data_IF_259166110810
#
_entry.id   IF_259166110810
#
_cell.length_a   1.000
_cell.length_b   1.000
_cell.length_c   1.000
_cell.angle_alpha   90.00
_cell.angle_beta   90.00
_cell.angle_gamma   90.00
#
_symmetry.space_group_name_H-M   'P 1'
#
loop_
_entity.id
_entity.type
_entity.pdbx_description
1 polymer ?
#
# COMPACT_ATOMS: atom_id res chain seq x y z
N UNK A 1 11.65 8.37 20.13
CA UNK A 1 10.49 7.65 19.57
C UNK A 1 9.41 8.64 20.15
N UNK A 2 8.46 9.08 19.09
CA UNK A 2 7.89 10.32 18.98
C UNK A 2 5.96 10.13 19.21
N UNK A 3 5.51 9.14 18.90
CA UNK A 3 4.56 8.38 19.25
C UNK A 3 4.37 6.64 19.22
N UNK A 4 3.61 6.26 19.95
CA UNK A 4 2.97 4.71 19.89
C UNK A 4 1.85 4.83 20.29
N UNK A 5 1.02 3.93 19.53
CA UNK A 5 -0.45 3.74 19.89
C UNK A 5 -0.44 2.62 21.15
N UNK A 6 -1.59 2.67 21.74
CA UNK A 6 -2.30 1.44 22.35
C UNK A 6 -2.09 0.57 22.32
N UNK A 7 -1.95 -0.21 21.23
CA UNK A 7 -2.03 -1.74 20.81
C UNK A 7 -0.39 -2.08 20.63
N UNK A 8 0.34 -1.06 20.65
CA UNK A 8 2.00 -1.06 20.07
C UNK A 8 2.02 -1.72 18.48
N UNK A 9 0.88 -1.37 17.76
CA UNK A 9 1.05 -1.51 16.37
C UNK A 9 1.34 -0.55 15.67
N UNK A 10 1.80 0.46 15.92
CA UNK A 10 2.25 1.87 14.89
C UNK A 10 2.87 2.88 15.67
N UNK A 11 4.03 2.80 15.49
CA UNK A 11 5.33 3.43 16.26
C UNK A 11 6.24 4.55 15.31
N UNK A 12 5.94 5.81 15.69
CA UNK A 12 6.89 6.70 15.07
C UNK A 12 7.77 7.48 15.57
N UNK A 13 9.06 7.54 15.12
CA UNK A 13 10.20 8.22 15.12
C UNK A 13 10.18 9.48 14.60
N UNK A 14 10.59 10.86 15.29
CA UNK A 14 10.60 11.94 14.45
C UNK A 14 12.20 12.44 14.49
N UNK A 15 12.92 12.69 13.31
CA UNK A 15 14.09 12.58 12.87
C UNK A 15 14.76 12.30 11.46
N UNK A 16 16.20 12.64 11.54
CA UNK A 16 16.43 11.89 10.17
C UNK A 16 16.26 10.61 10.11
N UNK A 17 16.27 10.16 8.98
CA UNK A 17 15.73 8.36 8.76
C UNK A 17 16.88 7.71 9.12
N UNK A 18 18.08 7.94 8.80
CA UNK A 18 19.51 7.41 9.30
C UNK A 18 20.18 7.48 10.27
N UNK A 19 19.88 8.47 10.97
CA UNK A 19 20.07 8.50 12.41
C UNK A 19 19.31 7.17 13.09
N UNK A 20 18.23 7.62 12.87
CA UNK A 20 16.94 6.84 13.86
C UNK A 20 17.08 5.36 13.61
N UNK A 21 17.58 5.10 12.29
CA UNK A 21 17.61 3.60 12.27
C UNK A 21 18.77 3.07 12.20
N UNK A 22 19.84 3.79 12.70
CA UNK A 22 21.01 3.47 13.04
C UNK A 22 20.91 3.30 14.77
N UNK A 23 20.26 3.25 15.45
CA UNK A 23 19.55 3.83 16.69
C UNK A 23 18.44 2.68 17.10
N UNK A 24 18.08 1.73 15.91
CA UNK A 24 16.77 0.79 16.08
C UNK A 24 17.52 -0.40 16.66
N UNK A 25 17.18 -1.03 17.52
CA UNK A 25 17.61 -2.85 17.93
C UNK A 25 16.50 -3.44 17.00
N UNK A 26 15.36 -3.09 16.76
CA UNK A 26 14.30 -3.72 16.03
C UNK A 26 14.54 -4.66 14.87
N UNK A 27 14.48 -5.76 14.72
CA UNK A 27 14.47 -6.22 13.11
C UNK A 27 13.19 -6.51 12.75
N UNK A 28 12.73 -5.71 11.51
CA UNK A 28 11.78 -5.59 11.02
C UNK A 28 12.04 -6.84 9.54
N UNK A 29 10.43 -7.50 8.83
CA UNK A 29 10.58 -8.00 8.10
C UNK A 29 10.64 -7.60 6.89
N UNK A 30 9.58 -6.09 6.40
CA UNK A 30 9.65 -5.37 5.53
C UNK A 30 10.22 -4.16 5.63
N UNK A 31 10.68 -3.58 4.47
CA UNK A 31 10.78 -1.91 4.14
C UNK A 31 10.06 -1.72 3.01
N UNK A 32 8.90 -0.37 3.25
CA UNK A 32 8.65 0.47 2.08
C UNK A 32 9.73 1.58 2.35
N UNK A 33 10.22 1.99 1.32
CA UNK A 33 10.53 3.81 1.11
C UNK A 33 10.23 4.00 -0.07
N UNK A 34 9.63 5.82 0.21
CA UNK A 34 9.31 6.60 -0.61
C UNK A 34 10.37 7.74 -0.84
N UNK A 35 11.72 7.62 -0.86
CA UNK A 35 12.56 8.62 -0.56
C UNK A 35 12.26 9.85 -1.68
N UNK A 36 13.13 11.14 -0.93
CA UNK A 36 12.94 12.35 -2.10
C UNK A 36 13.31 11.79 -3.12
N UNK A 37 12.95 12.28 -4.59
CA UNK A 37 13.14 12.24 -5.47
C UNK A 37 14.35 13.92 -6.31
N UNK A 38 14.32 13.99 -5.47
CA UNK A 38 14.85 15.77 -5.23
C UNK A 38 14.59 16.62 -7.37
N UNK A 39 12.86 16.39 -7.19
CA UNK A 39 12.28 17.34 -8.33
C UNK A 39 12.09 18.57 -8.35
N UNK A 40 12.14 19.51 -6.82
CA UNK A 40 12.33 21.09 -6.62
C UNK A 40 12.79 21.73 -7.20
N UNK A 41 12.79 22.06 -8.54
CA UNK A 41 13.63 22.96 -9.29
C UNK A 41 13.12 24.56 -9.24
N UNK A 42 11.99 24.68 -8.48
CA UNK A 42 11.58 26.27 -8.65
C UNK A 42 10.25 26.00 -9.68
N UNK A 43 9.72 24.92 -10.80
CA UNK A 43 8.96 25.05 -11.46
C UNK A 43 7.79 25.36 -11.17
N UNK A 44 6.30 24.87 -12.04
CA UNK A 44 5.22 25.24 -11.72
C UNK A 44 4.31 23.86 -13.08
N UNK A 45 3.20 23.82 -11.90
CA UNK A 45 2.35 23.53 -13.64
C UNK A 45 1.01 23.74 -13.13
N UNK A 46 0.34 23.67 -14.53
CA UNK A 46 -1.17 23.65 -14.39
C UNK A 46 -2.08 22.60 -13.70
N UNK A 47 -2.93 22.53 -12.65
CA UNK A 47 -3.70 21.89 -12.58
C UNK A 47 -5.26 22.04 -12.37
N UNK A 48 -5.95 21.50 -13.14
CA UNK A 48 -7.13 22.61 -13.24
C UNK A 48 -7.19 23.99 -14.08
N UNK A 49 -7.30 25.20 -13.70
CA UNK A 49 -7.30 26.84 -14.56
C UNK A 49 -6.41 27.25 -13.20
N UNK A 50 -5.73 26.27 -12.53
CA UNK A 50 -4.21 26.91 -11.62
C UNK A 50 -3.09 26.53 -11.92
N UNK A 51 -2.25 27.97 -11.85
CA UNK A 51 -0.72 27.49 -12.05
C UNK A 51 -0.50 26.79 -10.33
N UNK A 52 0.26 26.00 -10.39
CA UNK A 52 0.33 25.10 -8.76
C UNK A 52 1.73 24.87 -9.19
N UNK A 53 2.71 25.72 -7.58
CA UNK A 53 4.39 25.32 -7.44
C UNK A 53 4.44 24.11 -7.45
N UNK A 54 5.52 23.48 -8.20
CA UNK A 54 6.05 22.09 -8.17
C UNK A 54 6.58 21.83 -7.03
N UNK A 55 7.38 22.94 -6.24
CA UNK A 55 8.09 22.86 -5.14
C UNK A 55 7.03 22.53 -4.12
N UNK A 56 7.67 21.34 -3.70
CA UNK A 56 7.36 19.79 -2.40
C UNK A 56 7.88 20.19 -1.38
N UNK A 57 8.83 21.00 -1.08
CA UNK A 57 9.49 21.39 0.14
C UNK A 57 11.06 21.10 -0.13
N UNK A 58 11.82 21.93 1.06
CA UNK A 58 13.01 21.99 1.17
C UNK A 58 13.99 20.46 1.20
N UNK A 59 13.00 19.50 1.29
CA UNK A 59 13.93 18.17 1.44
C UNK A 59 13.28 17.35 0.05
N UNK A 60 13.30 18.13 -1.07
CA UNK A 60 12.83 17.86 -2.13
C UNK A 60 14.04 18.59 -3.51
N UNK A 61 14.72 19.59 -2.77
CA UNK A 61 15.47 20.74 -3.82
C UNK A 61 16.36 19.59 -4.82
N UNK A 62 16.57 20.30 -6.11
CA UNK A 62 17.59 19.33 -6.89
C UNK A 62 19.24 19.24 -6.24
N UNK A 63 19.36 18.32 -6.82
CA UNK A 63 20.93 17.36 -5.78
C UNK A 63 21.78 17.54 -7.01
N UNK A 64 22.97 17.72 -7.00
CA UNK A 64 24.32 16.49 -8.28
C UNK A 64 23.77 15.04 -8.04
N UNK A 65 23.86 14.83 -9.29
CA UNK A 65 24.09 13.23 -9.09
C UNK A 65 24.65 12.36 -8.35
N UNK A 66 25.89 13.00 -8.09
CA UNK A 66 26.72 12.50 -6.93
C UNK A 66 25.68 12.18 -5.51
N UNK A 67 25.23 13.68 -5.24
CA UNK A 67 24.62 13.95 -3.77
C UNK A 67 23.43 13.15 -3.48
N UNK A 68 22.71 12.74 -5.09
CA UNK A 68 21.71 11.61 -5.00
C UNK A 68 21.58 9.95 -4.86
N UNK A 69 23.22 9.70 -5.19
CA UNK A 69 23.66 8.61 -4.82
C UNK A 69 24.70 8.06 -3.53
N UNK A 70 25.36 9.49 -2.98
CA UNK A 70 25.64 9.72 -2.24
C UNK A 70 24.22 9.18 -0.42
N UNK A 71 23.17 10.17 -1.10
CA UNK A 71 22.61 10.23 0.32
C UNK A 71 21.90 8.77 0.03
N UNK A 72 21.73 8.23 -0.99
CA UNK A 72 20.56 6.93 -1.18
C UNK A 72 21.22 5.57 -1.01
N UNK A 73 22.79 5.84 -0.89
CA UNK A 73 23.62 4.75 -0.41
C UNK A 73 23.42 4.97 1.23
N UNK A 74 23.50 6.17 1.70
CA UNK A 74 23.70 6.19 3.41
C UNK A 74 21.93 5.78 4.29
N UNK A 75 20.87 5.57 3.30
CA UNK A 75 20.02 5.65 4.10
C UNK A 75 19.56 4.33 3.66
N UNK A 76 19.81 3.62 2.42
CA UNK A 76 20.04 1.94 2.16
C UNK A 76 20.94 1.32 2.94
N UNK A 77 21.87 1.39 2.92
CA UNK A 77 22.69 0.72 3.92
C UNK A 77 21.82 0.76 5.74
N UNK A 78 21.92 2.26 6.18
CA UNK A 78 20.87 2.34 7.43
C UNK A 78 19.73 1.27 7.42
N UNK A 79 19.00 1.23 6.42
CA UNK A 79 17.92 -0.08 6.30
C UNK A 79 18.26 -1.17 6.07
N UNK A 80 19.53 -1.95 5.62
CA UNK A 80 19.79 -2.83 5.69
C UNK A 80 20.48 -3.72 7.31
N UNK A 81 20.36 -2.59 7.75
CA UNK A 81 20.96 -2.92 9.11
C UNK A 81 20.01 -3.57 10.16
N UNK A 82 18.87 -2.46 9.76
CA UNK A 82 17.07 -3.12 10.45
C UNK A 82 16.16 -4.43 9.75
N UNK A 83 17.04 -4.48 8.97
CA UNK A 83 16.21 -5.28 7.82
C UNK A 83 16.69 -6.53 8.51
N UNK A 84 15.91 -8.06 8.92
CA UNK A 84 15.70 -9.28 8.74
C UNK A 84 17.02 -9.98 7.51
N UNK A 85 16.73 -10.70 7.89
CA UNK A 85 18.35 -11.38 6.81
C UNK A 85 17.14 -11.93 5.61
N UNK A 86 16.57 -12.54 5.88
CA UNK A 86 15.48 -12.88 4.94
C UNK A 86 14.03 -11.81 4.20
N UNK A 87 14.37 -10.67 4.99
CA UNK A 87 13.35 -9.59 4.74
C UNK A 87 13.77 -8.94 3.92
N UNK A 88 12.84 -8.12 3.09
CA UNK A 88 12.77 -7.33 1.74
C UNK A 88 12.52 -6.00 1.90
N UNK A 89 12.75 -5.38 1.13
CA UNK A 89 12.93 -3.51 0.97
C UNK A 89 11.86 -3.35 -0.54
N UNK A 90 10.81 -2.61 -0.27
CA UNK A 90 10.32 -1.90 -1.46
C UNK A 90 10.67 -0.36 -1.94
N UNK A 91 11.18 -0.01 -3.07
CA UNK A 91 11.91 1.22 -2.88
C UNK A 91 10.87 2.15 -4.11
N UNK A 92 10.30 3.20 -4.21
CA UNK A 92 9.10 3.77 -5.12
C UNK A 92 10.46 4.89 -5.41
N UNK A 93 10.06 5.39 -6.65
CA UNK A 93 11.09 5.91 -7.62
C UNK A 93 10.04 6.71 -8.70
N UNK A 94 10.83 7.35 -9.09
CA UNK A 94 10.64 7.86 -10.83
C UNK A 94 11.69 7.27 -11.88
N UNK A 95 12.20 7.80 -12.89
CA UNK A 95 12.72 7.60 -14.17
C UNK A 95 14.23 8.50 -13.48
N UNK A 96 13.98 9.75 -12.94
CA UNK A 96 15.03 10.67 -12.04
C UNK A 96 16.16 10.11 -11.07
N UNK A 97 15.79 8.87 -10.28
CA UNK A 97 16.15 8.62 -9.02
C UNK A 97 16.18 6.82 -9.27
N UNK A 98 14.96 6.01 -9.90
CA UNK A 98 15.19 4.95 -9.51
C UNK A 98 16.64 4.28 -10.21
N UNK A 99 17.47 4.49 -11.20
CA UNK A 99 18.58 3.95 -11.79
C UNK A 99 19.74 4.21 -10.39
N UNK A 100 19.55 5.57 -9.62
CA UNK A 100 20.35 5.87 -8.62
C UNK A 100 19.95 4.66 -7.24
N UNK A 101 18.76 4.60 -6.81
CA UNK A 101 18.56 3.95 -5.94
C UNK A 101 18.73 1.85 -6.45
N UNK A 102 18.70 1.63 -7.80
CA UNK A 102 18.85 0.10 -7.97
C UNK A 102 20.54 0.32 -7.90
N UNK A 103 21.08 1.03 -8.91
CA UNK A 103 22.76 1.28 -8.20
C UNK A 103 23.52 0.96 -6.90
N UNK A 104 22.39 1.85 -5.73
CA UNK A 104 22.96 1.77 -4.32
C UNK A 104 22.23 0.51 -4.13
N UNK A 105 21.31 -0.47 -4.30
CA UNK A 105 20.73 -1.42 -3.45
C UNK A 105 21.92 -2.86 -4.33
N UNK A 106 22.15 -2.76 -5.03
CA UNK A 106 23.22 -3.49 -5.83
C UNK A 106 24.38 -3.54 -5.22
N UNK A 107 24.94 -2.21 -5.01
CA UNK A 107 26.56 -1.81 -4.30
C UNK A 107 26.48 -2.30 -2.76
N UNK A 108 25.42 -2.10 -2.06
CA UNK A 108 25.16 -2.43 -0.97
C UNK A 108 24.54 -4.26 -0.73
N UNK A 109 24.75 -5.08 -1.54
CA UNK A 109 24.37 -6.15 -1.69
C UNK A 109 23.09 -6.56 -1.56
N UNK A 110 21.78 -5.65 -1.27
CA UNK A 110 20.68 -6.54 -2.26
C UNK A 110 21.21 -7.25 -3.33
N UNK A 111 19.69 -8.00 -3.13
CA UNK A 111 19.46 -8.62 -4.84
C UNK A 111 18.03 -8.26 -5.14
N UNK A 112 17.97 -7.85 -6.16
CA UNK A 112 16.56 -7.43 -6.78
C UNK A 112 16.14 -8.51 -7.04
N UNK A 113 14.66 -8.26 -7.39
CA UNK A 113 13.89 -9.31 -7.28
C UNK A 113 13.20 -9.36 -8.36
N UNK A 114 12.84 -7.82 -8.24
CA UNK A 114 11.57 -7.49 -9.67
C UNK A 114 12.00 -5.58 -9.72
N UNK A 115 11.19 -5.21 -10.85
CA UNK A 115 10.94 -3.72 -11.20
C UNK A 115 9.92 -4.03 -11.15
N UNK A 116 8.66 -3.26 -10.28
CA UNK A 116 7.51 -2.93 -10.59
C UNK A 116 7.36 -1.68 -11.70
N UNK A 117 6.60 -2.00 -12.74
CA UNK A 117 5.88 -0.33 -13.15
C UNK A 117 4.64 -0.56 -12.51
N UNK A 118 4.18 0.77 -12.27
CA UNK A 118 2.80 1.47 -11.52
C UNK A 118 2.71 2.24 -12.78
N UNK A 119 1.27 1.94 -14.09
CA UNK A 119 1.05 2.48 -14.62
C UNK A 119 -0.29 2.99 -14.18
N UNK A 120 -0.40 4.25 -13.93
CA UNK A 120 -1.56 5.28 -13.13
C UNK A 120 -1.94 5.31 -14.37
N UNK A 121 -3.66 4.80 -13.75
CA UNK A 121 -4.68 4.83 -14.37
C UNK A 121 -5.25 6.35 -15.02
N UNK A 122 -4.96 7.08 -14.27
CA UNK A 122 -5.22 9.33 -14.35
C UNK A 122 -4.23 9.60 -14.38
N UNK A 123 -3.35 9.17 -15.16
CA UNK A 123 -2.36 10.12 -14.89
C UNK A 123 -2.33 12.21 -15.67
N UNK A 124 -1.62 12.88 -14.96
CA UNK A 124 -2.02 14.25 -14.88
C UNK A 124 -1.66 14.37 -16.56
N UNK A 125 -2.04 15.27 -17.03
CA UNK A 125 -1.59 15.78 -17.98
C UNK A 125 -0.17 16.36 -17.91
N UNK A 126 0.44 16.01 -19.72
CA UNK A 126 1.77 16.91 -19.42
C UNK A 126 1.87 18.11 -20.15
N UNK A 127 2.28 19.24 -20.13
CA UNK A 127 2.20 20.28 -20.92
C UNK A 127 3.61 20.28 -21.91
N UNK A 128 3.54 20.65 -23.48
CA UNK A 128 4.37 19.91 -24.29
C UNK A 128 4.28 19.48 -24.67
N UNK A 129 4.66 19.33 -26.21
CA UNK A 129 4.47 18.39 -27.47
C UNK A 129 5.68 17.71 -27.85
N UNK A 130 6.80 17.98 -26.66
CA UNK A 130 7.87 17.20 -27.06
C UNK A 130 8.37 16.06 -26.48
N UNK A 131 7.29 15.39 -25.42
CA UNK A 131 7.37 14.17 -25.20
C UNK A 131 6.03 13.43 -24.61
N UNK A 132 6.31 12.01 -24.11
CA UNK A 132 4.90 11.33 -24.09
C UNK A 132 4.80 12.17 -22.86
N UNK A 133 3.47 11.76 -22.35
CA UNK A 133 2.84 11.86 -21.21
C UNK A 133 3.16 10.66 -20.19
N UNK A 134 3.69 11.29 -18.64
CA UNK A 134 4.78 10.80 -17.92
C UNK A 134 3.32 9.80 -17.20
N UNK A 135 3.10 8.81 -17.79
CA UNK A 135 1.98 7.73 -16.83
C UNK A 135 2.63 6.96 -15.18
N UNK A 136 3.74 6.80 -15.55
CA UNK A 136 4.36 5.38 -14.85
C UNK A 136 5.17 5.79 -13.76
N UNK A 137 5.20 5.11 -12.60
CA UNK A 137 6.69 5.49 -11.47
C UNK A 137 6.90 3.77 -11.74
N UNK A 138 7.77 3.93 -10.45
CA UNK A 138 8.78 2.33 -10.81
C UNK A 138 8.72 1.94 -9.44
N UNK A 139 8.79 0.86 -8.72
CA UNK A 139 8.98 -0.05 -7.58
C UNK A 139 10.18 -0.97 -7.34
N UNK A 140 11.02 -0.88 -6.84
CA UNK A 140 12.16 -1.95 -6.91
C UNK A 140 11.71 -2.62 -5.67
N UNK A 141 11.42 -4.53 -6.17
CA UNK A 141 11.61 -5.11 -5.06
C UNK A 141 12.50 -5.52 -5.07
N UNK A 142 13.70 -5.67 -3.56
CA UNK A 142 15.08 -6.14 -3.22
C UNK A 142 14.88 -7.05 -2.34
N UNK A 143 15.64 -8.04 -1.88
CA UNK A 143 16.07 -9.19 -0.87
C UNK A 143 17.21 -8.68 -0.01
N UNK A 144 17.11 -8.55 1.23
CA UNK A 144 18.22 -8.40 1.75
C UNK A 144 19.41 -9.46 1.49
N UNK A 145 19.64 -10.27 1.74
CA UNK A 145 20.17 -11.63 1.88
C UNK A 145 19.89 -12.75 0.56
N UNK A 146 20.85 -12.80 -0.32
CA UNK A 146 20.64 -13.25 -1.69
C UNK A 146 20.65 -15.11 -1.45
N UNK A 147 20.91 -15.48 -0.63
CA UNK A 147 21.30 -16.67 -0.14
C UNK A 147 19.34 -17.27 0.71
N UNK A 148 18.99 -16.00 1.48
CA UNK A 148 17.91 -16.21 2.08
C UNK A 148 16.88 -16.66 1.26
N UNK A 149 16.11 -17.65 1.45
CA UNK A 149 14.34 -17.29 0.91
C UNK A 149 13.25 -16.55 1.75
N UNK A 150 13.55 -15.13 0.94
CA UNK A 150 11.98 -14.03 1.61
C UNK A 150 10.74 -15.01 1.35
N UNK A 151 9.90 -14.17 1.91
CA UNK A 151 8.41 -14.28 1.82
C UNK A 151 7.85 -13.55 0.63
N UNK A 152 6.84 -14.54 0.05
CA UNK A 152 5.76 -14.04 -1.17
C UNK A 152 4.36 -15.40 -1.27
N UNK A 153 3.58 -13.96 -0.97
CA UNK A 153 2.50 -14.68 -1.26
C UNK A 153 1.85 -14.86 -1.99
N UNK A 154 2.77 -16.07 -3.50
CA UNK A 154 2.37 -16.40 -4.76
C UNK A 154 0.65 -16.92 -4.91
N UNK A 155 -0.03 -17.69 -4.17
CA UNK A 155 -0.93 -17.88 -3.72
C UNK A 155 -2.48 -16.66 -4.13
N UNK A 156 -2.24 -16.17 -3.12
CA UNK A 156 -2.88 -14.92 -3.00
C UNK A 156 -2.24 -13.95 -4.27
N UNK A 157 -1.61 -13.61 -4.44
CA UNK A 157 -0.94 -12.73 -5.74
C UNK A 157 -1.84 -13.83 -7.17
N UNK A 158 -1.79 -14.58 -7.06
CA UNK A 158 -2.40 -15.20 -8.15
C UNK A 158 -3.88 -15.03 -8.17
N UNK A 159 -4.36 -15.75 -6.91
CA UNK A 159 -5.64 -15.61 -6.60
C UNK A 159 -6.48 -13.66 -6.80
N UNK A 160 -5.80 -12.90 -6.92
CA UNK A 160 -5.64 -11.79 -6.65
C UNK A 160 -5.76 -11.18 -8.35
N UNK A 161 -5.04 -11.85 -9.44
CA UNK A 161 -5.02 -11.77 -10.75
C UNK A 161 -5.68 -12.73 -11.59
N UNK A 162 -6.43 -13.05 -10.73
CA UNK A 162 -8.13 -14.16 -11.72
C UNK A 162 -7.13 -15.57 -11.93
N UNK A 163 -6.30 -16.18 -11.04
CA UNK A 163 -5.81 -17.25 -11.07
C UNK A 163 -4.46 -17.03 -12.23
N UNK A 164 -4.06 -15.95 -12.60
CA UNK A 164 -2.84 -15.99 -13.27
C UNK A 164 -1.78 -15.36 -12.99
N UNK A 165 -0.42 -15.49 -13.42
CA UNK A 165 0.58 -15.31 -12.45
C UNK A 165 0.30 -13.72 -12.61
N UNK A 166 0.30 -12.93 -11.70
CA UNK A 166 0.72 -11.39 -11.35
C UNK A 166 1.80 -10.48 -11.79
N UNK A 167 1.51 -10.29 -12.68
CA UNK A 167 2.52 -9.22 -13.42
C UNK A 167 3.31 -8.00 -12.97
N UNK A 168 4.29 -8.11 -13.04
CA UNK A 168 4.76 -6.95 -12.83
C UNK A 168 4.73 -5.11 -13.53
N UNK A 169 3.49 -5.31 -14.06
CA UNK A 169 2.80 -3.89 -14.60
C UNK A 169 1.84 -3.80 -14.29
N UNK A 170 1.58 -2.82 -13.06
CA UNK A 170 -0.02 -2.93 -11.90
C UNK A 170 -0.61 -1.58 -12.58
N UNK A 171 -1.48 -1.58 -13.12
CA UNK A 171 -2.39 -0.61 -13.49
C UNK A 171 -2.77 -0.09 -12.52
N UNK A 172 -3.10 1.25 -11.89
CA UNK A 172 -3.60 1.53 -10.62
C UNK A 172 -4.17 2.90 -10.17
N UNK A 173 -4.75 3.82 -9.34
CA UNK A 173 -5.19 5.12 -10.06
C UNK A 173 -4.27 5.52 -8.84
N UNK A 174 -3.83 7.20 -9.12
CA UNK A 174 -3.24 8.03 -8.19
C UNK A 174 -4.07 7.63 -7.03
N UNK A 175 -3.55 8.49 -5.73
CA UNK A 175 -4.43 8.88 -4.67
C UNK A 175 -5.88 8.95 -4.33
N UNK A 176 -7.12 9.02 -4.23
CA UNK A 176 -8.30 9.01 -4.18
C UNK A 176 -8.36 10.58 -2.93
N UNK A 177 -9.44 11.39 -3.74
CA UNK A 177 -9.70 12.37 -2.48
C UNK A 177 -10.73 12.01 -1.48
N UNK A 178 -10.75 10.35 -0.94
CA UNK A 178 -11.15 9.71 -0.10
C UNK A 178 -10.12 9.36 0.97
N UNK A 179 -8.95 9.40 0.51
CA UNK A 179 -7.52 9.40 0.97
C UNK A 179 -7.29 10.32 1.74
N UNK A 180 -7.86 11.49 1.37
CA UNK A 180 -7.22 12.82 2.03
C UNK A 180 -8.32 13.92 2.83
N UNK A 181 -9.02 12.67 3.24
CA UNK A 181 -9.85 13.42 4.65
C UNK A 181 -9.39 13.95 5.77
N UNK A 182 -8.08 13.71 5.98
CA UNK A 182 -7.46 13.69 7.53
C UNK A 182 -6.48 15.13 6.98
N UNK A 183 -6.46 15.52 5.85
CA UNK A 183 -5.33 16.29 5.33
C UNK A 183 -4.77 16.10 3.95
N UNK A 184 -3.40 17.02 3.58
CA UNK A 184 -2.83 16.96 2.62
C UNK A 184 -1.50 16.56 2.45
N UNK A 185 -0.81 15.38 1.86
CA UNK A 185 0.51 15.03 1.74
C UNK A 185 0.86 15.46 0.35
N UNK A 186 1.38 16.15 -0.50
CA UNK A 186 1.97 16.20 -1.90
C UNK A 186 2.32 15.31 -2.64
N UNK A 187 2.76 14.20 -1.93
CA UNK A 187 3.65 13.15 -2.66
C UNK A 187 2.75 11.16 -2.24
N UNK A 188 1.33 11.78 -1.64
CA UNK A 188 0.88 11.05 -0.61
C UNK A 188 0.45 9.43 -1.79
N UNK A 189 1.18 8.71 -1.13
CA UNK A 189 0.88 7.06 -2.43
C UNK A 189 -0.78 6.56 -1.89
N UNK A 190 -1.02 5.65 -2.43
CA UNK A 190 -2.55 5.46 -2.79
C UNK A 190 -2.53 3.90 -2.10
N UNK A 191 -3.41 3.90 -1.17
CA UNK A 191 -3.75 2.61 -0.19
C UNK A 191 -3.70 1.45 -1.16
N UNK A 192 -4.56 1.39 -1.53
CA UNK A 192 -4.27 0.26 -2.81
C UNK A 192 -2.99 -0.25 -3.42
N UNK A 193 -2.13 0.59 -3.63
CA UNK A 193 -0.47 -0.10 -3.97
C UNK A 193 -0.12 -0.79 -2.79
N UNK A 194 0.21 0.10 -1.59
CA UNK A 194 0.62 -0.60 -0.17
C UNK A 194 -0.38 -1.35 0.32
N UNK A 195 -1.60 -1.68 -0.17
CA UNK A 195 -2.15 -3.16 0.38
C UNK A 195 -1.47 -4.07 -0.76
N UNK A 196 -1.06 -3.60 -1.75
CA UNK A 196 -0.75 -5.13 -2.81
C UNK A 196 0.91 -5.36 -2.36
N UNK A 197 1.35 -4.15 -2.09
CA UNK A 197 2.95 -4.71 -1.52
C UNK A 197 2.87 -5.87 -0.21
N UNK A 198 2.02 -4.54 0.56
CA UNK A 198 2.19 -5.37 2.01
C UNK A 198 1.57 -7.04 1.85
N UNK A 199 0.79 -7.42 1.25
CA UNK A 199 -0.41 -8.76 0.86
C UNK A 199 0.64 -9.72 0.30
N UNK A 200 1.55 -8.99 -0.64
CA UNK A 200 2.65 -9.48 -1.04
C UNK A 200 3.85 -9.98 -0.39
N UNK A 201 4.24 -9.41 0.50
CA UNK A 201 5.74 -9.98 0.94
C UNK A 201 5.76 -10.04 2.56
N UNK A 202 4.39 -9.98 3.35
CA UNK A 202 4.39 -9.95 4.61
C UNK A 202 3.44 -10.83 5.29
N UNK A 203 3.48 -11.39 6.42
CA UNK A 203 2.33 -12.03 7.07
C UNK A 203 1.26 -11.56 7.76
N UNK A 204 0.33 -11.59 8.49
CA UNK A 204 -0.37 -10.75 9.48
C UNK A 204 0.39 -11.15 11.04
N UNK A 205 0.72 -9.88 11.51
CA UNK A 205 1.62 -9.92 12.70
C UNK A 205 3.10 -9.26 12.60
N UNK A 206 3.81 -9.23 11.16
CA UNK A 206 4.89 -8.74 10.24
C UNK A 206 4.73 -7.73 10.81
N UNK A 207 6.41 -6.82 10.86
CA UNK A 207 6.43 -5.71 11.10
C UNK A 207 7.09 -5.05 9.96
N UNK A 208 6.48 -3.72 9.09
CA UNK A 208 7.18 -2.68 8.12
C UNK A 208 7.22 -1.98 8.42
N UNK A 209 8.72 -1.03 8.31
CA UNK A 209 9.43 -0.07 8.64
C UNK A 209 9.12 0.94 7.17
N UNK A 210 8.87 2.30 7.74
CA UNK A 210 8.79 2.65 5.98
C UNK A 210 9.99 4.34 6.55
N UNK A 211 11.08 4.42 6.39
CA UNK A 211 11.94 5.65 6.63
C UNK A 211 11.61 7.05 6.67
N UNK A 212 10.09 7.09 5.52
CA UNK A 212 10.06 8.77 4.89
C UNK A 212 8.30 8.51 4.73
N UNK A 213 7.84 8.34 6.13
CA UNK A 213 6.57 7.45 6.52
C UNK A 213 5.91 8.69 5.70
N UNK A 214 6.03 9.99 5.50
CA UNK A 214 4.87 11.09 5.52
C UNK A 214 3.81 11.26 6.21
N UNK A 215 3.10 11.03 5.40
CA UNK A 215 1.49 11.15 6.19
C UNK A 215 0.93 9.99 6.53
N UNK A 216 2.49 8.85 6.55
CA UNK A 216 2.28 7.57 7.37
C UNK A 216 1.04 6.42 6.45
N UNK A 217 0.46 6.29 4.89
CA UNK A 217 0.12 5.97 4.32
C UNK A 217 0.70 4.01 4.69
N UNK A 218 1.47 3.86 4.58
CA UNK A 218 2.30 2.51 4.40
C UNK A 218 1.53 2.24 6.26
N UNK A 219 1.67 3.09 7.19
CA UNK A 219 1.32 2.54 8.61
C UNK A 219 -0.66 2.04 8.54
N UNK A 220 -1.06 3.16 7.88
CA UNK A 220 -2.61 2.67 7.50
C UNK A 220 -2.88 1.77 7.24
N UNK A 221 -2.06 1.37 5.71
CA UNK A 221 -1.99 0.10 5.53
C UNK A 221 -1.59 -1.21 5.90
N UNK A 222 -0.64 -0.95 6.72
CA UNK A 222 -0.34 -1.97 7.51
C UNK A 222 -1.15 -2.53 8.68
N UNK A 223 -1.86 -1.88 9.17
CA UNK A 223 -2.63 -1.64 10.49
C UNK A 223 -4.02 -2.52 10.03
N UNK A 224 -4.31 -1.96 8.78
CA UNK A 224 -5.94 -2.68 7.90
C UNK A 224 -5.17 -3.57 7.95
N UNK A 225 -4.15 -4.44 7.82
CA UNK A 225 -3.90 -5.76 7.14
C UNK A 225 -3.35 -6.50 8.25
N UNK A 226 -3.78 -6.03 9.30
CA UNK A 226 -3.06 -6.71 10.62
C UNK A 226 -1.30 -6.59 10.54
N UNK A 227 -0.58 -5.54 10.27
CA UNK A 227 0.66 -5.59 10.54
C UNK A 227 1.07 -5.13 11.43
N UNK A 228 2.22 -4.56 12.06
CA UNK A 228 3.01 -4.02 12.81
C UNK A 228 3.72 -2.84 11.93
N UNK A 229 3.77 -1.18 12.55
CA UNK A 229 4.39 -0.51 11.45
C UNK A 229 4.91 0.13 12.49
N UNK A 230 6.50 0.65 11.92
CA UNK A 230 7.29 1.88 12.44
C UNK A 230 7.50 2.59 11.19
N UNK A 231 7.43 3.77 11.38
CA UNK A 231 7.18 5.03 11.00
C UNK A 231 8.11 6.26 11.08
N UNK A 232 9.44 7.02 10.33
CA UNK A 232 10.38 7.93 10.49
C UNK A 232 9.58 8.83 9.76
N UNK A 233 9.81 10.27 10.21
CA UNK A 233 9.81 11.21 9.64
C UNK A 233 10.48 12.49 10.22
N UNK A 234 11.24 13.65 9.42
CA UNK A 234 11.41 14.70 10.04
C UNK A 234 10.38 15.80 10.21
N UNK A 235 9.00 16.00 9.41
CA UNK A 235 8.24 16.50 9.51
C UNK A 235 7.22 16.34 10.65
N UNK A 236 7.19 17.14 11.66
CA UNK A 236 6.19 16.99 12.67
C UNK A 236 4.48 17.29 12.26
N UNK A 237 4.31 17.82 11.37
CA UNK A 237 3.48 18.23 10.89
C UNK A 237 2.92 16.89 10.01
N UNK A 238 3.46 16.50 8.89
CA UNK A 238 3.23 15.29 8.87
C UNK A 238 3.05 13.47 9.47
N UNK A 239 3.69 13.79 10.59
CA UNK A 239 3.41 12.38 11.96
C UNK A 239 2.05 13.01 12.42
N UNK A 240 1.61 14.13 12.84
CA UNK A 240 0.70 14.95 13.05
C UNK A 240 -0.77 14.02 12.16
N UNK A 241 -0.68 14.02 10.94
CA UNK A 241 -1.52 13.47 9.97
C UNK A 241 -1.45 12.56 10.11
N UNK A 242 -0.37 11.47 10.19
CA UNK A 242 -0.21 10.24 10.03
C UNK A 242 -0.81 9.69 11.62
N UNK A 243 -0.99 10.45 12.81
CA UNK A 243 -1.63 9.99 13.64
C UNK A 243 -3.03 10.33 13.31
N UNK A 244 -3.66 11.51 13.32
CA UNK A 244 -4.88 11.68 12.38
C UNK A 244 -5.62 10.62 12.14
N UNK A 245 -4.89 10.44 10.83
CA UNK A 245 -5.44 9.17 9.74
C UNK A 245 -5.39 7.69 10.70
N UNK A 246 -4.35 7.21 11.29
CA UNK A 246 -4.50 6.33 12.20
C UNK A 246 -5.71 6.31 13.16
N UNK A 247 -5.76 7.60 13.97
CA UNK A 247 -6.98 7.58 14.88
C UNK A 247 -8.57 7.62 14.03
N UNK A 248 -8.33 8.24 12.73
CA UNK A 248 -9.92 8.42 12.20
C UNK A 248 -10.61 6.82 11.87
N UNK A 249 -9.00 5.70 11.23
CA UNK A 249 -9.71 4.53 11.29
C UNK A 249 -10.20 4.33 11.95
N UNK A 250 -9.47 3.85 13.20
CA UNK A 250 -10.18 3.88 14.51
C UNK A 250 -11.38 4.39 14.73
N UNK A 251 -11.58 5.38 14.69
CA UNK A 251 -13.12 5.90 14.98
C UNK A 251 -14.66 5.49 13.63
N UNK A 252 -13.87 5.58 12.97
CA UNK A 252 -14.49 5.72 11.46
C UNK A 252 -15.12 4.18 11.11
N UNK A 253 -14.43 3.04 11.25
CA UNK A 253 -14.43 2.20 10.66
C UNK A 253 -14.81 1.08 11.48
N UNK A 254 -15.93 0.30 11.45
CA UNK A 254 -15.73 -1.64 11.39
C UNK A 254 -15.46 -2.27 11.05
N UNK A 255 -13.91 -1.82 10.50
CA UNK A 255 -13.33 -2.54 9.82
C UNK A 255 -12.35 -2.62 11.06
N UNK A 256 -11.58 -1.51 11.67
CA UNK A 256 -10.98 -1.39 12.59
C UNK A 256 -11.16 -2.14 13.91
N UNK A 257 -12.41 -1.77 14.28
CA UNK A 257 -13.20 -2.78 15.37
C UNK A 257 -13.20 -4.58 15.45
N UNK A 258 -13.46 -4.51 13.76
CA UNK A 258 -13.27 -5.66 12.89
C UNK A 258 -11.83 -6.90 13.79
N UNK A 259 -10.94 -5.77 13.01
CA UNK A 259 -9.45 -6.07 13.22
C UNK A 259 -9.55 -6.57 15.04
N UNK A 260 -9.71 -5.06 15.53
CA UNK A 260 -9.38 -5.67 17.13
C UNK A 260 -10.46 -7.27 17.68
N UNK A 261 -11.63 -6.86 17.15
CA UNK A 261 -12.28 -8.75 17.77
C UNK A 261 -11.76 -9.90 17.05
N UNK A 262 -11.41 -9.70 15.80
CA UNK A 262 -10.05 -10.68 15.38
C UNK A 262 -9.36 -10.89 16.16
N UNK A 263 -7.77 -10.06 16.68
CA UNK A 263 -6.96 -9.72 17.45
C UNK A 263 -7.27 -10.46 18.89
N UNK A 264 -8.21 -9.76 19.60
CA UNK A 264 -8.63 -10.39 21.04
C UNK A 264 -8.97 -11.73 20.82
N UNK A 265 -9.65 -12.01 19.61
CA UNK A 265 -10.32 -13.64 19.73
C UNK A 265 -9.61 -14.13 18.47
N UNK A 266 -8.75 -14.82 18.34
CA UNK A 266 -8.28 -15.23 17.11
C UNK A 266 -8.67 -16.93 16.84
N UNK A 267 -9.43 -17.39 17.62
CA UNK A 267 -10.05 -18.41 17.41
C UNK A 267 -12.13 -18.08 16.79
N UNK A 268 -12.00 -16.83 16.54
CA UNK A 268 -13.05 -16.40 16.02
C UNK A 268 -13.42 -16.18 14.59
N UNK A 269 -14.52 -16.64 13.94
CA UNK A 269 -14.62 -17.01 12.66
C UNK A 269 -15.34 -15.49 11.55
N UNK A 270 -13.98 -14.81 10.75
CA UNK A 270 -14.03 -14.06 10.07
C UNK A 270 -15.65 -13.85 9.17
N UNK A 271 -16.21 -13.16 9.29
CA UNK A 271 -17.63 -12.49 8.48
C UNK A 271 -17.14 -11.33 7.53
N UNK A 272 -17.61 -11.59 6.15
CA UNK A 272 -17.67 -10.11 5.27
C UNK A 272 -19.31 -9.75 5.09
N UNK A 273 -19.33 -8.48 5.47
CA UNK A 273 -21.19 -8.24 4.74
C UNK A 273 -20.99 -7.54 4.42
N UNK A 274 -21.47 -8.35 2.46
CA UNK A 274 -21.43 -7.53 1.29
C UNK A 274 -23.15 -7.23 1.26
N UNK A 275 -23.36 -5.90 1.14
CA UNK A 275 -24.66 -5.70 0.44
C UNK A 275 -24.54 -5.54 -1.02
N UNK A 276 -26.15 -6.43 -1.16
CA UNK A 276 -26.28 -6.76 -2.78
C UNK A 276 -27.65 -6.31 -2.92
N UNK A 277 -27.89 -6.05 -3.90
CA UNK A 277 -29.43 -5.71 -4.52
C UNK A 277 -29.60 -7.08 -4.61
N UNK A 278 -31.47 -7.16 -4.60
CA UNK A 278 -32.11 -8.60 -4.52
C UNK A 278 -31.81 -9.56 -5.63
N UNK A 279 -31.95 -8.88 -7.00
CA UNK A 279 -31.58 -9.43 -8.02
C UNK A 279 -30.06 -9.74 -8.06
N UNK A 280 -29.16 -9.31 -7.71
CA UNK A 280 -27.34 -9.79 -7.36
C UNK A 280 -27.48 -10.78 -6.33
N UNK A 281 -28.51 -10.20 -5.27
CA UNK A 281 -27.92 -11.58 -4.07
C UNK A 281 -28.47 -13.00 -4.77
N UNK A 282 -29.93 -12.57 -5.11
CA UNK A 282 -30.21 -14.31 -5.59
C UNK A 282 -29.33 -14.81 -6.82
N UNK A 283 -28.77 -14.24 -7.51
CA UNK A 283 -27.75 -15.09 -8.40
C UNK A 283 -26.31 -15.18 -7.96
N UNK A 284 -26.31 -14.46 -6.82
CA UNK A 284 -24.79 -14.51 -5.95
C UNK A 284 -25.26 -15.98 -5.57
N UNK A 285 -26.34 -16.55 -5.10
CA UNK A 285 -26.19 -17.30 -4.40
C UNK A 285 -27.16 -18.63 -5.35
N UNK A 286 -27.44 -18.63 -6.20
CA UNK A 286 -27.33 -19.23 -7.45
C UNK A 286 -26.39 -19.87 -7.78
N UNK A 287 -24.98 -18.96 -8.16
CA UNK A 287 -23.64 -19.08 -8.82
C UNK A 287 -22.84 -19.78 -7.92
N UNK A 288 -23.19 -19.57 -6.21
CA UNK A 288 -21.92 -19.96 -5.47
C UNK A 288 -21.05 -18.63 -5.39
N UNK A 289 -21.08 -17.87 -6.17
CA UNK A 289 -20.06 -16.55 -6.90
C UNK A 289 -20.74 -15.51 -5.77
N UNK A 290 -19.95 -15.05 -4.93
CA UNK A 290 -19.86 -13.74 -3.88
C UNK A 290 -18.58 -12.88 -4.44
N UNK A 291 -19.32 -11.71 -4.77
CA UNK A 291 -18.06 -10.67 -5.09
C UNK A 291 -18.60 -9.16 -4.80
N UNK A 292 -17.55 -8.80 -4.20
CA UNK A 292 -17.68 -7.45 -3.14
C UNK A 292 -17.06 -6.46 -4.92
N UNK A 293 -17.22 -5.21 -5.02
CA UNK A 293 -16.73 -4.57 -5.62
C UNK A 293 -15.81 -3.84 -5.16
N UNK A 294 -14.79 -4.11 -6.20
CA UNK A 294 -13.47 -3.24 -6.28
C UNK A 294 -12.86 -2.37 -6.91
N UNK A 295 -14.09 -1.29 -6.60
CA UNK A 295 -14.21 -0.34 -7.58
C UNK A 295 -13.11 0.65 -7.96
N UNK A 296 -12.34 0.90 -9.12
CA UNK A 296 -12.14 2.14 -9.15
C UNK A 296 -12.61 3.36 -9.25
N UNK A 297 -13.62 3.36 -9.57
CA UNK A 297 -14.26 5.00 -9.10
C UNK A 297 -14.84 4.98 -7.85
N UNK A 298 -15.01 4.36 -7.04
CA UNK A 298 -16.16 4.62 -6.03
C UNK A 298 -15.19 5.15 -4.48
N UNK A 299 -14.03 4.66 -4.75
CA UNK A 299 -13.25 5.23 -3.60
C UNK A 299 -12.92 4.13 -2.43
N UNK A 300 -14.13 2.73 -2.66
CA UNK A 300 -14.19 1.91 -1.37
C UNK A 300 -13.21 1.26 -1.82
N UNK A 301 -12.11 0.73 0.30
CA UNK A 301 -11.36 -0.03 -0.25
C UNK A 301 -11.84 -1.45 -0.65
N UNK A 302 -10.87 -2.18 -1.91
CA UNK A 302 -11.23 -2.86 -2.43
C UNK A 302 -10.78 -4.77 -1.31
N UNK A 303 -10.63 -3.88 -0.24
CA UNK A 303 -10.21 -5.30 0.84
C UNK A 303 -10.43 -4.92 1.88
N UNK A 304 -11.07 -6.13 2.35
CA UNK A 304 -11.52 -6.21 3.91
C UNK A 304 -10.20 -6.91 4.54
N UNK A 305 -10.32 -5.80 5.70
CA UNK A 305 -9.13 -6.20 6.58
C UNK A 305 -9.92 -7.56 7.02
N UNK A 306 -8.60 -8.94 7.13
CA UNK A 306 -8.61 -10.11 7.97
C UNK A 306 -9.13 -10.83 6.64
N UNK A 307 -9.92 -10.35 5.41
CA UNK A 307 -10.02 -11.72 4.22
C UNK A 307 -9.60 -12.65 4.08
N UNK A 308 -7.74 -12.91 4.49
CA UNK A 308 -7.34 -13.59 4.58
C UNK A 308 -7.64 -14.92 5.78
N UNK A 309 -8.51 -14.37 6.39
CA UNK A 309 -9.21 -15.34 7.81
C UNK A 309 -10.24 -15.71 7.39
N UNK A 310 -11.00 -14.98 6.23
CA UNK A 310 -12.52 -14.53 5.81
C UNK A 310 -12.72 -16.48 5.48
N UNK A 311 -13.83 -16.94 6.58
CA UNK A 311 -14.78 -18.12 6.49
C UNK A 311 -16.00 -17.93 6.21
N UNK A 312 -16.64 -16.78 5.91
CA UNK A 312 -18.20 -16.96 5.57
C UNK A 312 -18.47 -15.56 5.22
N UNK A 313 -19.53 -15.45 4.44
CA UNK A 313 -19.70 -14.32 3.76
C UNK A 313 -21.78 -13.82 4.34
N UNK A 314 -21.71 -13.27 4.66
CA UNK A 314 -23.09 -12.82 5.05
C UNK A 314 -23.41 -11.60 3.71
N UNK A 315 -24.68 -12.07 2.75
CA UNK A 315 -25.42 -11.12 1.94
C UNK A 315 -26.46 -10.67 3.07
N UNK A 316 -26.89 -9.66 2.51
CA UNK A 316 -27.66 -8.23 3.55
C UNK A 316 -28.19 -7.72 2.29
N UNK A 317 -29.47 -7.85 1.75
CA UNK A 317 -30.36 -6.68 0.79
C UNK A 317 -31.39 -5.99 1.73
N UNK A 318 -31.63 -4.80 1.61
CA UNK A 318 -32.70 -3.90 2.13
C UNK A 318 -33.75 -4.61 2.26
N UNK A 319 -34.37 -4.64 3.48
CA UNK A 319 -35.84 -4.97 3.77
C UNK A 319 -36.17 -6.76 3.82
N UNK A 320 -35.10 -7.36 3.47
CA UNK A 320 -34.44 -9.01 3.57
C UNK A 320 -34.10 -9.38 4.94
N UNK A 321 -34.15 -10.79 5.21
CA UNK A 321 -33.29 -11.36 5.84
C UNK A 321 -32.12 -11.66 5.19
N UNK A 322 -31.19 -11.18 6.50
CA UNK A 322 -29.41 -12.11 5.97
C UNK A 322 -29.31 -13.57 5.53
N UNK A 323 -28.60 -13.38 4.70
CA UNK A 323 -28.14 -15.06 4.38
C UNK A 323 -26.74 -15.42 5.09
N UNK A 324 -26.12 -16.18 5.55
CA UNK A 324 -24.73 -16.46 5.83
C UNK A 324 -24.41 -17.62 5.15
N UNK A 325 -23.25 -17.62 4.29
CA UNK A 325 -22.80 -18.99 3.25
C UNK A 325 -21.32 -19.10 4.16
N UNK A 326 -21.41 -20.21 4.44
CA UNK A 326 -19.63 -20.81 4.40
C UNK A 326 -19.08 -21.14 3.45
N UNK A 327 -17.18 -20.05 3.15
CA UNK A 327 -16.65 -20.66 2.05
C UNK A 327 -16.59 -21.76 1.75
N UNK A 328 -16.35 -22.64 0.56
CA UNK A 328 -15.62 -23.58 0.65
C UNK A 328 -14.19 -23.43 0.60
N UNK A 329 -13.24 -22.54 0.60
CA UNK A 329 -12.13 -22.37 1.01
C UNK A 329 -11.62 -21.27 2.11
N UNK A 330 -11.06 -21.26 3.12
CA UNK A 330 -10.93 -20.04 4.02
C UNK A 330 -9.96 -19.13 3.31
N UNK A 331 -10.42 -17.90 3.43
CA UNK A 331 -9.62 -16.85 2.80
C UNK A 331 -9.82 -17.15 1.31
N UNK A 332 -10.35 -17.82 0.38
CA UNK A 332 -10.48 -17.75 -1.09
C UNK A 332 -10.95 -16.60 -1.08
N UNK A 333 -10.22 -16.42 -2.31
CA UNK A 333 -10.80 -14.99 -2.93
C UNK A 333 -10.20 -14.73 -4.58
N UNK A 334 -10.94 -14.50 -5.39
CA UNK A 334 -10.43 -13.91 -6.74
C UNK A 334 -10.82 -12.40 -7.05
N UNK A 335 -10.14 -12.14 -7.52
CA UNK A 335 -10.39 -10.74 -8.54
C UNK A 335 -10.45 -10.71 -9.95
N UNK A 336 -11.67 -10.27 -10.25
CA UNK A 336 -12.61 -10.32 -11.34
C UNK A 336 -12.91 -9.41 -12.35
N UNK A 337 -12.15 -9.57 -13.21
CA UNK A 337 -12.38 -8.12 -14.34
C UNK A 337 -14.46 -7.95 -14.62
N UNK A 338 -14.40 -6.99 -15.17
CA UNK A 338 -15.92 -7.06 -15.04
C UNK A 338 -16.28 -7.73 -16.27
N UNK A 339 -15.32 -8.09 -17.68
CA UNK A 339 -15.59 -9.15 -18.31
C UNK A 339 -15.80 -10.26 -17.74
N UNK A 340 -14.90 -10.58 -16.94
CA UNK A 340 -14.80 -11.73 -16.03
C UNK A 340 -16.35 -12.21 -15.13
N UNK A 341 -17.01 -11.27 -15.00
CA UNK A 341 -18.30 -11.52 -14.22
C UNK A 341 -19.29 -10.73 -15.16
N UNK A 342 -19.34 -10.48 -16.15
CA UNK A 342 -20.71 -10.49 -17.07
C UNK A 342 -20.05 -11.83 -17.98
N UNK A 343 -19.26 -13.16 -18.27
CA UNK A 343 -19.22 -14.37 -18.69
C UNK A 343 -19.58 -14.90 -17.93
N UNK A 344 -19.61 -14.81 -16.43
CA UNK A 344 -20.70 -15.62 -15.37
C UNK A 344 -21.77 -15.16 -14.52
N UNK A 345 -22.51 -14.29 -16.13
CA UNK A 345 -24.03 -13.69 -16.16
C UNK A 345 -24.21 -12.77 -15.00
N UNK A 346 -23.15 -12.03 -14.18
CA UNK A 346 -22.87 -10.56 -13.55
C UNK A 346 -22.67 -9.26 -14.34
N UNK A 347 -23.87 -9.01 -13.57
CA UNK A 347 -23.97 -7.34 -14.67
C UNK A 347 -23.49 -5.95 -13.71
N UNK A 348 -22.02 -5.94 -13.78
CA UNK A 348 -21.72 -4.64 -12.68
C UNK A 348 -22.33 -3.61 -13.21
N UNK A 349 -23.11 -2.68 -12.18
CA UNK A 349 -23.17 -1.33 -12.21
C UNK A 349 -22.01 -0.77 -11.66
N UNK A 350 -21.99 0.34 -13.23
CA UNK A 350 -20.75 1.48 -13.11
C UNK A 350 -20.61 1.93 -11.77
#
# INVERSE_FOLDING_TARGET
MYYQSDDNKFVLYKGDSKEVLRQLDSKVDVIFADPPYFLSNGGSKIQGNSLISVNKGDWDKAKSPEDVDAFNKEWIEACKGVLKDDGTIWVCGTFHNIYSVEKCLKDSGFRIINIITWQKSDPTPTWGELHFNFSSEYIIWARKNPRAKHYFNYDLMKQMNGGALMPDVWKLPSVGFWEKTCGKHPTQKPLRLLYRIIMASTRPGDTILDPFAGSCTTGVAANLLDRKFIGIDQSEAYLKLGIKRKLDIKNKDRFFQMQKQIAENPEEVTVVVNYARKDTKEKMIRTGICYLRAGESTGSMCITPGFERMEYVLLHTNGENCQLFKLEQKGAFQIWTKETLEKHGFTPSH
#
